data_IF_774018836533
#
_entry.id   IF_774018836533
#
_cell.length_a   1.000
_cell.length_b   1.000
_cell.length_c   1.000
_cell.angle_alpha   90.00
_cell.angle_beta   90.00
_cell.angle_gamma   90.00
#
_symmetry.space_group_name_H-M   'P 1'
#
loop_
_entity.id
_entity.type
_entity.pdbx_description
1 polymer ?
#
# COMPACT_ATOMS: atom_id res chain seq x y z
N UNK A 1 21.68 9.53 -20.81
CA UNK A 1 21.07 9.51 -19.60
C UNK A 1 19.28 8.66 -19.75
N UNK A 2 19.35 7.46 -19.41
CA UNK A 2 17.74 7.01 -19.19
C UNK A 2 17.22 7.31 -18.21
N UNK A 3 16.65 7.70 -18.56
CA UNK A 3 15.30 8.49 -17.36
C UNK A 3 15.21 7.32 -16.39
N UNK A 4 14.68 7.80 -15.32
CA UNK A 4 14.08 6.71 -14.00
C UNK A 4 12.63 7.41 -13.69
N UNK A 5 11.90 6.61 -13.90
CA UNK A 5 10.38 6.55 -13.50
C UNK A 5 10.14 5.98 -11.95
N UNK A 6 9.12 6.74 -11.18
CA UNK A 6 8.47 6.76 -10.29
C UNK A 6 7.75 4.91 -10.11
N UNK A 7 7.99 4.31 -9.40
CA UNK A 7 7.88 2.84 -9.52
C UNK A 7 7.18 2.38 -7.97
N UNK A 8 6.00 1.34 -7.80
CA UNK A 8 5.59 1.61 -6.61
C UNK A 8 6.86 0.03 -5.81
N UNK A 9 7.49 0.89 -4.95
CA UNK A 9 8.16 0.14 -3.96
C UNK A 9 7.89 -1.00 -3.13
N UNK A 10 6.30 -1.13 -2.07
CA UNK A 10 6.15 -1.82 -1.59
C UNK A 10 4.51 -1.26 -0.94
N UNK A 11 3.77 -2.58 -0.86
CA UNK A 11 2.43 -2.51 -0.54
C UNK A 11 1.66 -3.05 0.58
N UNK A 12 2.29 -1.99 1.72
CA UNK A 12 1.28 -2.63 2.51
C UNK A 12 -0.01 -2.30 3.64
N UNK A 13 -0.70 -3.31 3.65
CA UNK A 13 -2.35 -3.30 4.12
C UNK A 13 -2.34 -3.62 5.69
N UNK A 14 -2.82 -2.72 6.85
CA UNK A 14 -2.61 -2.54 8.03
C UNK A 14 -4.20 -2.20 8.75
N UNK A 15 -4.32 -3.95 9.49
CA UNK A 15 -5.64 -4.06 10.31
C UNK A 15 -5.75 -3.03 10.86
N UNK A 16 -7.30 -2.60 11.23
CA UNK A 16 -7.83 -1.75 12.60
C UNK A 16 -7.13 -1.97 14.15
N UNK A 17 -6.59 -2.67 14.20
CA UNK A 17 -5.68 -2.79 15.54
C UNK A 17 -4.47 -2.21 15.21
N UNK A 18 -3.92 -2.07 13.79
CA UNK A 18 -2.38 -1.47 13.88
C UNK A 18 -1.29 -3.00 13.60
N UNK A 19 -2.21 -4.10 12.88
CA UNK A 19 -1.66 -5.04 12.74
C UNK A 19 -1.30 -5.61 11.54
N UNK A 20 -0.19 -5.78 10.88
CA UNK A 20 -0.13 -6.16 9.41
C UNK A 20 -0.58 -7.31 8.98
N UNK A 21 -1.74 -6.63 8.11
CA UNK A 21 -2.36 -7.96 7.67
C UNK A 21 -1.89 -8.29 5.96
N UNK A 22 -1.25 -7.48 5.24
CA UNK A 22 -0.27 -8.19 4.24
C UNK A 22 1.08 -6.71 3.63
N UNK A 23 1.85 -7.37 3.37
CA UNK A 23 2.92 -6.82 2.79
C UNK A 23 3.14 -6.95 1.42
N UNK A 24 3.78 -6.33 0.60
CA UNK A 24 4.23 -6.74 -0.85
C UNK A 24 5.20 -6.03 -0.77
N UNK A 25 6.37 -6.54 -1.76
CA UNK A 25 7.92 -5.67 -2.16
C UNK A 25 7.88 -6.00 -4.05
N UNK A 26 8.42 -4.85 -4.04
CA UNK A 26 8.94 -4.19 -5.54
C UNK A 26 9.90 -3.87 -6.04
N UNK A 27 10.80 -4.35 -6.20
CA UNK A 27 10.97 -5.61 -6.74
C UNK A 27 11.30 -6.53 -5.92
N UNK A 28 10.98 -7.73 -5.21
CA UNK A 28 10.99 -8.17 -3.70
C UNK A 28 12.64 -8.66 -3.45
N UNK A 29 13.46 -8.77 -4.53
CA UNK A 29 15.25 -9.57 -4.44
C UNK A 29 15.76 -8.65 -3.90
N UNK A 30 15.52 -7.13 -4.25
CA UNK A 30 16.49 -6.03 -4.04
C UNK A 30 16.02 -5.28 -2.24
N UNK A 31 14.79 -5.89 -1.65
CA UNK A 31 14.51 -5.16 -1.17
C UNK A 31 14.66 -5.76 0.43
N UNK A 32 15.12 -5.44 1.70
CA UNK A 32 15.23 -5.80 3.01
C UNK A 32 13.50 -5.43 3.47
N UNK A 33 13.12 -7.03 3.58
CA UNK A 33 11.48 -6.86 4.27
C UNK A 33 11.45 -6.46 5.81
N UNK A 34 12.37 -6.10 6.53
CA UNK A 34 12.59 -5.77 7.86
C UNK A 34 12.63 -3.94 7.49
N UNK A 35 13.52 -3.58 6.60
CA UNK A 35 13.42 -1.85 6.94
C UNK A 35 11.78 -1.31 6.37
N UNK A 36 11.20 -2.45 5.40
CA UNK A 36 10.13 -1.66 5.02
C UNK A 36 8.70 -2.24 6.00
N UNK A 37 9.26 -3.30 6.90
CA UNK A 37 8.34 -2.89 8.23
C UNK A 37 8.47 -2.22 8.99
N UNK A 38 9.39 -1.63 9.34
CA UNK A 38 9.68 -0.57 10.00
C UNK A 38 8.73 0.65 9.58
N UNK A 39 9.31 0.89 8.49
CA UNK A 39 8.61 2.00 8.07
C UNK A 39 7.27 2.19 7.26
N UNK A 40 6.44 0.96 7.14
CA UNK A 40 5.27 0.73 7.92
C UNK A 40 4.63 1.02 9.05
N UNK A 41 5.76 0.78 9.96
CA UNK A 41 4.79 1.00 11.52
C UNK A 41 5.29 2.30 11.83
N UNK A 42 6.37 3.10 11.07
CA UNK A 42 6.52 4.24 11.59
C UNK A 42 5.49 5.32 10.91
N UNK A 43 4.66 4.92 9.74
CA UNK A 43 3.61 5.48 9.52
C UNK A 43 2.22 5.84 10.31
N UNK A 44 2.26 4.92 10.81
CA UNK A 44 1.22 4.91 11.78
C UNK A 44 0.46 6.03 12.95
N UNK A 45 1.59 6.59 13.65
CA UNK A 45 1.77 7.67 14.27
C UNK A 45 1.08 8.87 13.30
N UNK A 46 1.66 8.83 11.99
CA UNK A 46 1.04 9.73 11.25
C UNK A 46 -0.67 9.93 10.41
N UNK A 47 -1.00 8.27 10.66
CA UNK A 47 -2.65 8.45 10.77
C UNK A 47 -2.82 8.80 12.08
N UNK A 48 -2.79 8.72 13.08
CA UNK A 48 -3.26 9.25 14.64
C UNK A 48 -3.11 10.70 14.57
N UNK A 49 -1.87 10.92 14.34
CA UNK A 49 -2.02 12.61 14.58
C UNK A 49 -2.82 13.22 13.26
N UNK A 50 -3.90 12.68 12.52
CA UNK A 50 -4.41 13.29 11.62
C UNK A 50 -5.68 12.89 11.29
N UNK A 51 -5.95 11.33 12.08
CA UNK A 51 -7.27 11.49 12.13
C UNK A 51 -8.12 11.77 12.85
N UNK A 52 -8.08 12.97 13.73
CA UNK A 52 -9.27 13.78 14.35
C UNK A 52 -9.80 14.82 13.39
N UNK A 53 -8.72 15.21 12.66
CA UNK A 53 -8.78 16.30 11.38
C UNK A 53 -9.43 15.80 10.40
N UNK A 54 -9.55 14.78 10.06
CA UNK A 54 -10.03 14.03 8.81
C UNK A 54 -11.58 13.41 9.09
N UNK A 55 -12.38 13.81 8.99
CA UNK A 55 -13.59 13.19 9.45
C UNK A 55 -14.75 12.80 8.21
N UNK A 56 -14.38 12.59 6.72
CA UNK A 56 -14.78 12.00 5.56
C UNK A 56 -13.90 11.37 4.76
N UNK A 57 -12.85 12.01 4.39
CA UNK A 57 -11.54 11.73 3.15
C UNK A 57 -10.88 10.71 3.45
N UNK A 58 -11.05 9.44 2.89
CA UNK A 58 -10.14 8.26 2.71
C UNK A 58 -9.02 8.32 2.25
N UNK A 59 -8.49 9.61 1.45
CA UNK A 59 -7.35 9.48 0.95
C UNK A 59 -6.57 10.62 1.79
N UNK A 60 -5.45 10.02 2.98
CA UNK A 60 -4.47 10.54 3.59
C UNK A 60 -3.22 11.10 2.67
N UNK A 61 -3.27 10.97 1.24
CA UNK A 61 -2.22 11.80 0.44
C UNK A 61 -0.86 11.04 1.00
N UNK A 62 0.09 11.89 0.94
CA UNK A 62 1.35 11.67 1.38
C UNK A 62 1.72 11.49 2.64
N UNK A 63 1.42 10.66 3.37
CA UNK A 63 2.42 10.76 4.79
C UNK A 63 3.64 10.79 5.41
N UNK A 64 4.59 10.67 4.54
CA UNK A 64 6.20 10.65 4.71
C UNK A 64 7.29 10.91 3.77
N UNK A 65 7.64 11.49 3.28
CA UNK A 65 8.94 11.31 2.40
C UNK A 65 10.28 11.02 3.18
N UNK A 66 10.80 9.62 3.00
CA UNK A 66 11.52 8.84 3.84
C UNK A 66 12.72 9.34 3.89
N UNK A 67 12.74 9.65 1.86
CA UNK A 67 14.24 9.84 1.69
C UNK A 67 14.05 10.16 0.69
N UNK A 68 15.24 10.99 0.20
CA UNK A 68 15.26 11.78 -1.96
C UNK A 68 14.37 10.37 -2.68
N UNK A 69 14.49 8.92 -2.76
CA UNK A 69 14.19 8.22 -3.20
C UNK A 69 12.51 7.44 -3.01
N UNK A 70 12.85 7.44 -1.37
CA UNK A 70 10.97 6.61 -0.78
C UNK A 70 9.76 8.11 -0.67
N UNK A 71 8.95 7.66 -0.90
CA UNK A 71 7.51 8.55 -0.68
C UNK A 71 6.68 7.35 -0.10
N UNK A 72 6.00 7.43 0.93
CA UNK A 72 4.80 7.03 1.47
C UNK A 72 3.52 7.82 1.19
N UNK A 73 2.74 6.77 0.76
CA UNK A 73 1.41 7.25 0.78
C UNK A 73 0.53 6.91 1.25
N UNK A 74 -0.71 7.22 1.81
CA UNK A 74 -1.66 6.14 2.85
C UNK A 74 -3.04 6.68 2.17
N UNK A 75 -4.10 5.49 2.47
CA UNK A 75 -5.61 5.93 2.21
C UNK A 75 -6.02 4.91 3.66
N UNK A 76 -7.15 5.30 4.04
CA UNK A 76 -7.89 4.91 5.29
C UNK A 76 -9.37 4.21 4.69
N UNK A 77 -9.28 3.21 5.07
CA UNK A 77 -10.73 2.70 4.67
C UNK A 77 -11.86 3.14 6.20
N UNK A 78 -12.93 3.11 5.77
CA UNK A 78 -14.36 3.30 6.63
C UNK A 78 -14.04 2.53 8.06
N UNK A 79 -13.49 1.13 7.31
CA UNK A 79 -13.26 0.03 8.70
C UNK A 79 -12.26 0.19 9.35
N UNK A 80 -11.26 1.28 9.15
CA UNK A 80 -10.49 1.35 10.03
C UNK A 80 -9.17 0.80 9.69
N UNK A 81 -9.23 -0.02 8.39
CA UNK A 81 -8.38 -0.54 7.60
C UNK A 81 -7.40 0.48 6.74
N UNK A 82 -6.12 0.38 7.05
CA UNK A 82 -5.16 1.39 6.72
C UNK A 82 -4.36 0.90 5.14
N UNK A 83 -4.30 1.34 4.09
CA UNK A 83 -3.37 0.79 3.24
C UNK A 83 -2.52 1.97 2.94
N UNK A 84 -1.09 1.36 2.92
CA UNK A 84 0.27 2.23 2.28
C UNK A 84 0.63 1.94 1.16
N UNK A 85 0.99 2.72 0.34
CA UNK A 85 2.24 2.67 -1.16
C UNK A 85 3.19 3.38 -0.61
N UNK A 86 4.74 3.08 -0.77
CA UNK A 86 5.31 3.27 -0.59
C UNK A 86 6.09 3.56 -2.08
N UNK A 87 6.45 4.37 -2.63
CA UNK A 87 6.78 4.89 -4.41
C UNK A 87 8.34 5.20 -4.39
N UNK A 88 8.89 4.16 -5.33
CA UNK A 88 9.83 4.83 -5.21
C UNK A 88 10.72 6.04 -6.71
N UNK A 89 11.04 6.99 -5.94
CA UNK A 89 10.85 7.71 -7.51
C UNK A 89 12.15 7.68 -7.86
N UNK A 90 13.17 6.60 -7.92
CA UNK A 90 13.85 6.24 -8.87
C UNK A 90 13.84 5.17 -9.59
N UNK A 91 12.55 4.45 -8.83
CA UNK A 91 12.28 3.18 -9.45
C UNK A 91 12.57 2.56 -10.53
N UNK A 92 12.03 2.26 -11.65
CA UNK A 92 12.22 1.77 -13.10
C UNK A 92 13.01 2.49 -14.16
N UNK A 93 13.76 1.54 -15.38
CA UNK A 93 14.19 2.35 -16.18
C UNK A 93 13.04 2.89 -17.25
N UNK A 94 13.06 3.91 -17.58
CA UNK A 94 11.82 4.76 -18.32
C UNK A 94 11.91 3.90 -20.04
N UNK A 95 10.68 3.39 -20.07
CA UNK A 95 10.02 3.13 -21.39
C UNK A 95 9.62 4.27 -22.51
N UNK A 96 9.67 3.30 -23.46
CA UNK A 96 9.43 4.74 -24.45
C UNK A 96 7.94 5.27 -24.61
N UNK A 97 7.35 4.58 -24.03
CA UNK A 97 5.67 5.42 -23.49
C UNK A 97 5.81 6.02 -22.02
N UNK A 98 6.53 5.82 -21.31
CA UNK A 98 6.76 6.97 -19.72
C UNK A 98 7.16 8.20 -20.29
N UNK A 99 8.29 8.16 -21.29
CA UNK A 99 8.98 9.51 -21.97
C UNK A 99 7.57 10.60 -22.51
N UNK A 100 6.45 10.81 -22.22
CA UNK A 100 5.29 11.49 -22.39
C UNK A 100 4.85 12.22 -21.70
N UNK A 101 4.82 11.44 -20.77
CA UNK A 101 4.14 11.43 -19.03
C UNK A 101 5.62 12.17 -18.00
N UNK A 102 6.39 11.63 -17.86
CA UNK A 102 7.55 11.86 -16.57
C UNK A 102 8.58 13.16 -17.14
N UNK A 103 8.37 14.42 -18.16
CA UNK A 103 8.80 15.49 -18.14
C UNK A 103 8.80 16.70 -17.65
N UNK A 104 7.87 16.97 -16.38
CA UNK A 104 7.09 17.94 -16.23
C UNK A 104 7.10 18.39 -14.82
N UNK A 105 6.46 17.61 -14.22
CA UNK A 105 5.78 17.85 -12.37
C UNK A 105 5.95 16.33 -11.94
N UNK A 106 6.58 16.17 -10.87
CA UNK A 106 6.70 15.60 -9.73
C UNK A 106 5.63 14.76 -9.71
N UNK A 107 5.30 13.66 -8.64
CA UNK A 107 4.61 12.38 -8.56
C UNK A 107 3.47 13.38 -7.82
N UNK A 108 2.13 13.81 -8.65
CA UNK A 108 0.75 14.06 -7.77
C UNK A 108 0.08 13.02 -7.03
N UNK A 109 -0.05 13.31 -5.68
CA UNK A 109 -1.17 12.65 -5.04
C UNK A 109 -2.60 11.99 -5.70
N UNK A 110 -2.99 13.04 -6.60
CA UNK A 110 -3.75 12.13 -7.88
C UNK A 110 -3.55 10.94 -8.32
N UNK A 111 -2.71 11.09 -8.96
CA UNK A 111 -1.76 9.74 -9.73
C UNK A 111 -1.71 8.50 -8.90
N UNK A 112 -1.95 8.53 -7.16
CA UNK A 112 -1.79 7.31 -6.57
C UNK A 112 -3.60 6.72 -6.04
N UNK A 113 -4.46 7.96 -6.26
CA UNK A 113 -5.67 7.75 -6.18
C UNK A 113 -6.27 6.01 -7.03
N UNK A 114 -5.76 5.63 -8.44
CA UNK A 114 -6.40 4.73 -9.19
C UNK A 114 -5.53 3.54 -8.16
N UNK A 115 -4.45 3.30 -7.86
CA UNK A 115 -3.90 2.61 -7.40
C UNK A 115 -4.63 2.23 -5.76
N UNK A 116 -4.90 2.84 -4.76
CA UNK A 116 -5.48 2.65 -3.73
C UNK A 116 -6.98 2.36 -4.22
N UNK A 117 -7.59 2.67 -5.27
CA UNK A 117 -9.37 2.35 -5.38
C UNK A 117 -8.98 0.98 -6.03
N UNK A 118 -8.01 0.55 -6.60
CA UNK A 118 -7.80 -0.84 -7.34
C UNK A 118 -7.87 -1.62 -6.30
N UNK A 119 -6.64 -1.40 -5.11
CA UNK A 119 -6.43 -2.18 -4.12
C UNK A 119 -7.24 -2.36 -2.54
N UNK A 120 -8.51 -1.45 -2.95
CA UNK A 120 -9.44 -1.08 -1.99
C UNK A 120 -11.12 -2.15 -2.69
N UNK A 121 -10.71 -1.93 -3.84
CA UNK A 121 -11.30 -3.14 -4.75
C UNK A 121 -11.15 -4.21 -4.65
N UNK A 122 -9.78 -4.54 -4.35
CA UNK A 122 -9.41 -6.07 -4.39
C UNK A 122 -9.54 -6.76 -2.65
N UNK A 123 -9.54 -5.86 -1.79
CA UNK A 123 -9.73 -6.30 0.05
C UNK A 123 -11.28 -6.06 -0.15
N UNK A 124 -12.07 -5.50 -0.90
CA UNK A 124 -13.48 -5.53 -1.08
C UNK A 124 -13.80 -7.04 -1.57
N UNK A 125 -13.30 -7.44 -2.54
CA UNK A 125 -13.71 -9.16 -3.25
C UNK A 125 -12.86 -9.92 -2.47
N UNK A 126 -12.15 -9.79 -1.79
CA UNK A 126 -11.57 -10.55 -0.59
C UNK A 126 -12.56 -10.63 0.67
N UNK A 127 -13.21 -9.91 1.08
CA UNK A 127 -14.31 -9.58 1.92
C UNK A 127 -15.82 -10.02 1.42
N UNK A 128 -15.84 -10.43 0.43
CA UNK A 128 -16.73 -11.07 -0.06
C UNK A 128 -16.82 -12.54 -0.62
N UNK A 129 -15.73 -13.07 0.28
CA UNK A 129 -15.49 -14.66 0.38
C UNK A 129 -15.65 -14.76 1.35
N UNK A 130 -17.18 -15.80 1.02
CA UNK A 130 -17.65 -16.18 2.60
C UNK A 130 -16.84 -16.68 4.20
N UNK A 131 -16.25 -17.56 3.09
CA UNK A 131 -14.72 -17.96 4.20
C UNK A 131 -13.80 -17.40 4.68
N UNK A 132 -14.03 -15.71 4.46
CA UNK A 132 -13.26 -14.58 5.00
C UNK A 132 -13.35 -13.82 6.23
N UNK A 133 -12.90 -14.46 7.31
CA UNK A 133 -13.15 -13.85 8.39
C UNK A 133 -12.24 -12.55 8.76
N UNK A 134 -12.76 -10.90 8.97
CA UNK A 134 -11.79 -9.97 8.97
C UNK A 134 -11.10 -10.09 10.40
N UNK A 135 -12.10 -10.64 11.32
CA UNK A 135 -11.77 -10.58 13.17
C UNK A 135 -10.54 -11.74 13.33
N UNK A 136 -11.19 -12.78 12.60
CA UNK A 136 -9.40 -13.60 12.49
C UNK A 136 -8.07 -13.40 13.07
N UNK A 137 -7.80 -12.20 11.99
CA UNK A 137 -6.81 -11.85 11.64
C UNK A 137 -6.46 -10.57 12.65
N UNK A 138 -7.32 -10.42 13.65
CA UNK A 138 -6.94 -9.63 15.22
C UNK A 138 -6.78 -9.93 15.95
N UNK A 139 -5.25 -9.58 16.25
CA UNK A 139 -4.28 -10.11 17.34
C UNK A 139 -5.48 -10.05 18.85
N UNK A 140 -6.16 -9.62 18.87
CA UNK A 140 -7.31 -9.82 20.12
C UNK A 140 -7.52 -11.51 20.20
N UNK A 141 -8.18 -11.93 18.95
CA UNK A 141 -8.56 -13.25 18.76
C UNK A 141 -7.94 -14.21 18.54
N UNK A 142 -6.61 -13.70 17.96
CA UNK A 142 -5.46 -14.62 17.77
C UNK A 142 -4.80 -15.56 19.60
N UNK A 143 -4.67 -13.99 20.19
CA UNK A 143 -4.33 -13.94 21.41
C UNK A 143 -5.79 -14.74 22.20
N UNK A 144 -6.64 -14.84 22.29
CA UNK A 144 -7.99 -15.66 22.61
C UNK A 144 -8.01 -17.26 22.44
N UNK A 145 -7.68 -17.26 21.56
CA UNK A 145 -7.51 -18.49 21.27
C UNK A 145 -6.47 -19.34 20.66
N UNK A 146 -4.82 -18.91 21.45
CA UNK A 146 -4.38 -19.38 21.48
C UNK A 146 -3.44 -19.57 20.43
N UNK A 147 -4.18 -19.36 19.15
CA UNK A 147 -3.25 -19.24 17.75
C UNK A 147 -2.50 -19.39 17.46
N UNK A 148 -0.50 -19.23 17.45
CA UNK A 148 0.32 -19.08 16.96
C UNK A 148 0.52 -19.27 15.66
N UNK A 149 -0.03 -18.27 15.19
CA UNK A 149 0.06 -18.27 13.72
C UNK A 149 -0.29 -16.78 13.23
N UNK A 150 0.26 -16.52 11.85
CA UNK A 150 0.46 -14.85 11.35
C UNK A 150 -0.88 -14.80 11.13
N UNK A 151 -1.43 -13.03 11.78
CA UNK A 151 -2.50 -12.67 11.31
C UNK A 151 -2.36 -12.16 10.22
N UNK A 152 -1.97 -12.38 8.69
CA UNK A 152 -1.43 -12.03 7.81
C UNK A 152 -2.42 -12.78 6.69
N UNK A 153 -3.22 -11.90 5.71
CA UNK A 153 -3.78 -12.46 4.27
C UNK A 153 -3.23 -13.42 3.77
N UNK A 154 -4.16 -14.90 3.60
CA UNK A 154 -3.51 -15.74 3.11
C UNK A 154 -4.18 -16.08 1.78
N UNK A 155 -5.05 -15.58 1.05
CA UNK A 155 -5.93 -15.38 0.19
C UNK A 155 -4.71 -15.64 -1.26
N UNK A 156 -4.23 -16.48 -1.68
CA UNK A 156 -3.53 -16.16 -3.29
C UNK A 156 -4.13 -15.20 -3.94
N UNK A 157 -5.42 -15.43 -4.18
CA UNK A 157 -6.16 -14.41 -5.45
C UNK A 157 -5.54 -13.07 -4.94
N UNK A 158 -6.05 -12.32 -4.00
CA UNK A 158 -5.51 -10.93 -3.04
C UNK A 158 -4.60 -11.22 -3.22
N UNK A 159 -3.17 -11.80 -2.84
CA UNK A 159 -1.68 -11.60 -3.09
C UNK A 159 -1.60 -10.86 -4.41
N UNK A 160 -2.44 -12.24 -5.39
CA UNK A 160 -1.88 -11.58 -6.91
C UNK A 160 -2.34 -10.58 -7.12
N UNK A 161 -3.55 -10.11 -7.19
CA UNK A 161 -4.24 -8.93 -7.31
C UNK A 161 -3.32 -7.98 -6.62
N UNK A 162 -2.60 -7.89 -5.24
CA UNK A 162 -1.83 -6.72 -5.17
C UNK A 162 -0.69 -6.73 -5.95
N UNK A 163 -0.53 -7.90 -6.12
CA UNK A 163 1.18 -7.99 -7.38
C UNK A 163 0.41 -7.41 -8.51
N UNK A 164 -0.27 -7.67 -8.85
CA UNK A 164 -0.91 -7.02 -10.41
C UNK A 164 -0.86 -5.74 -10.34
N UNK A 165 -1.48 -5.33 -9.14
CA UNK A 165 -1.22 -3.46 -9.37
C UNK A 165 -0.17 -2.58 -8.77
N UNK A 166 0.49 -3.55 -7.90
CA UNK A 166 2.50 -3.29 -7.70
C UNK A 166 2.96 -2.87 -9.49
N UNK A 167 2.48 -4.01 -10.55
CA UNK A 167 3.88 -4.43 -10.95
C UNK A 167 2.85 -3.40 -12.24
N UNK A 168 1.75 -3.58 -12.44
CA UNK A 168 1.12 -2.38 -13.40
C UNK A 168 0.91 -0.75 -13.21
N UNK A 169 0.86 -0.69 -11.77
CA UNK A 169 1.57 1.50 -11.63
C UNK A 169 2.27 1.68 -12.19
N UNK A 170 1.68 3.03 -12.54
CA UNK A 170 2.62 3.92 -13.23
C UNK A 170 2.04 5.49 -13.08
N UNK A 171 2.95 6.48 -13.20
CA UNK A 171 2.24 7.79 -13.05
C UNK A 171 1.59 8.22 -14.30
N UNK A 172 0.12 8.78 -14.10
CA UNK A 172 -0.41 8.92 -15.14
C UNK A 172 -1.26 8.18 -15.72
N UNK A 173 -1.25 6.99 -14.93
CA UNK A 173 -2.48 5.57 -15.27
C UNK A 173 -3.91 6.08 -14.70
N UNK A 174 -5.03 6.29 -15.59
CA UNK A 174 -6.12 6.10 -14.63
C UNK A 174 -6.41 5.40 -14.22
N UNK A 175 -7.10 4.35 -14.35
CA UNK A 175 -7.67 2.78 -14.55
C UNK A 175 -6.35 1.74 -14.19
N UNK A 176 -6.69 0.90 -13.38
CA UNK A 176 -5.62 -0.18 -13.35
C UNK A 176 -6.92 -1.72 -12.74
#
# INVERSE_FOLDING_TARGET
>A
MTGRVPSIACIGVIGKHNNPLHISLFPAEERAPLEFQFLLSSCLDIFEARLPQKTVDQDFGLLQAVDERLAMYGWLTNTGVKFVIVVDMEGRPATASDSKTSTAVGLRDADMKPAFRALQTAYIMLLRNPFYSPDEHSPLAANAEKRVGSTQITSRKFIEEVKRIGEAWAPGITNI
#
